data_IF_478241348467
#
_entry.id   IF_478241348467
#
_cell.length_a   1.000
_cell.length_b   1.000
_cell.length_c   1.000
_cell.angle_alpha   90.00
_cell.angle_beta   90.00
_cell.angle_gamma   90.00
#
_symmetry.space_group_name_H-M   'P 1'
#
loop_
_entity.id
_entity.type
_entity.pdbx_description
1 polymer ?
#
# COMPACT_ATOMS: atom_id res chain seq x y z
N UNK A 1 -9.68 1.98 40.13
CA UNK A 1 -9.42 1.31 39.45
C UNK A 1 -9.21 1.87 38.34
N UNK A 2 -8.66 2.65 37.82
CA UNK A 2 -8.18 3.36 36.74
C UNK A 2 -8.29 2.62 35.18
N UNK A 3 -9.24 2.03 34.60
CA UNK A 3 -8.97 1.76 33.58
C UNK A 3 -8.65 2.81 32.50
N UNK A 4 -7.30 2.51 32.46
CA UNK A 4 -6.12 3.06 31.03
C UNK A 4 -6.79 2.78 29.87
N UNK A 5 -7.56 3.24 29.17
CA UNK A 5 -8.23 3.54 27.94
C UNK A 5 -7.08 3.66 27.32
N UNK A 6 -6.50 2.56 26.49
CA UNK A 6 -5.47 2.16 25.62
C UNK A 6 -6.66 2.73 24.51
N UNK A 7 -6.26 4.22 23.81
CA UNK A 7 -6.59 4.92 22.34
C UNK A 7 -6.09 3.54 21.70
N UNK A 8 -7.48 3.20 21.04
CA UNK A 8 -7.29 2.43 19.81
C UNK A 8 -7.13 3.84 19.13
N UNK A 9 -6.24 4.20 17.99
CA UNK A 9 -6.26 5.21 16.90
C UNK A 9 -6.34 4.64 15.71
N UNK A 10 -7.70 5.11 15.60
CA UNK A 10 -8.57 4.70 13.76
C UNK A 10 -7.67 5.68 12.91
N UNK A 11 -7.13 5.10 12.02
CA UNK A 11 -6.88 5.95 10.77
C UNK A 11 -7.94 5.93 10.63
N UNK A 12 -7.97 7.93 10.01
CA UNK A 12 -9.16 8.40 9.39
C UNK A 12 -9.73 7.74 7.56
N UNK A 13 -10.80 8.10 7.50
CA UNK A 13 -11.55 7.91 6.54
C UNK A 13 -11.07 8.63 5.49
N UNK A 14 -10.88 7.91 4.00
CA UNK A 14 -10.07 8.37 2.81
C UNK A 14 -10.53 7.79 2.04
N UNK A 15 -10.43 8.21 0.50
CA UNK A 15 -11.06 7.80 -0.66
C UNK A 15 -10.24 6.64 -0.86
N UNK A 16 -9.35 5.87 -0.20
CA UNK A 16 -8.48 4.45 -0.47
C UNK A 16 -8.54 3.77 0.57
N UNK A 17 -9.37 3.79 1.64
CA UNK A 17 -9.02 2.93 2.97
C UNK A 17 -10.40 2.92 3.19
N UNK A 18 -11.63 2.94 2.67
CA UNK A 18 -13.23 2.71 2.83
C UNK A 18 -13.49 0.82 3.44
N UNK A 19 -12.95 0.08 2.75
CA UNK A 19 -12.99 -1.42 3.36
C UNK A 19 -12.50 -1.58 4.52
N UNK A 20 -10.91 -0.92 5.05
CA UNK A 20 -10.35 -1.18 6.15
C UNK A 20 -10.86 -0.59 7.32
N UNK A 21 -11.13 0.77 6.73
CA UNK A 21 -11.59 1.79 7.93
C UNK A 21 -13.08 1.40 8.57
N UNK A 22 -13.95 0.80 7.39
CA UNK A 22 -16.03 0.11 7.34
C UNK A 22 -15.33 -0.83 8.83
N UNK A 23 -14.58 -2.09 8.42
CA UNK A 23 -14.18 -2.69 9.23
C UNK A 23 -14.02 -2.51 11.00
N UNK A 24 -12.82 -1.91 10.88
CA UNK A 24 -12.34 -0.96 11.89
C UNK A 24 -13.24 0.04 12.85
N UNK A 25 -14.26 0.63 12.25
CA UNK A 25 -14.90 1.71 12.65
C UNK A 25 -16.39 0.42 13.16
N UNK A 26 -16.87 -0.38 12.45
CA UNK A 26 -17.68 -1.18 12.92
C UNK A 26 -17.31 -1.89 14.22
N UNK A 27 -15.88 -2.08 14.31
CA UNK A 27 -15.88 -3.28 15.95
C UNK A 27 -15.89 -2.15 16.51
N UNK A 28 -14.97 -1.21 16.48
CA UNK A 28 -14.74 -0.01 17.48
C UNK A 28 -16.14 0.25 17.99
N UNK A 29 -17.42 0.78 17.03
CA UNK A 29 -18.71 1.13 17.72
C UNK A 29 -19.33 0.25 18.67
N UNK A 30 -19.27 -1.33 17.83
CA UNK A 30 -19.87 -2.34 18.72
C UNK A 30 -18.45 -2.73 19.94
N UNK A 31 -17.51 -2.56 20.40
CA UNK A 31 -16.71 -2.45 21.79
C UNK A 31 -17.09 -0.94 22.74
N UNK A 32 -17.73 0.32 22.00
CA UNK A 32 -18.11 0.70 22.86
C UNK A 32 -19.70 0.83 23.00
N UNK A 33 -20.04 -0.09 22.74
CA UNK A 33 -21.75 -0.57 23.18
C UNK A 33 -22.28 0.71 21.45
N UNK A 34 -22.21 1.06 20.59
CA UNK A 34 -23.14 2.28 19.80
C UNK A 34 -23.13 2.09 19.02
N UNK A 35 -22.88 0.41 18.40
CA UNK A 35 -23.30 -0.56 16.82
C UNK A 35 -24.91 -0.59 17.18
N UNK A 36 -25.82 -0.31 17.85
CA UNK A 36 -26.91 -0.60 18.23
C UNK A 36 -27.95 0.78 17.70
N UNK A 37 -27.04 1.79 17.83
CA UNK A 37 -27.81 3.29 17.08
C UNK A 37 -27.68 3.38 15.67
N UNK A 38 -26.65 2.46 15.18
CA UNK A 38 -26.18 2.24 13.82
C UNK A 38 -26.95 1.58 13.14
N UNK A 39 -26.58 0.84 13.48
CA UNK A 39 -26.91 -0.70 12.85
C UNK A 39 -28.82 -1.13 12.67
N UNK A 40 -29.70 -0.57 13.58
CA UNK A 40 -30.74 -1.08 13.71
C UNK A 40 -31.14 0.46 14.28
N UNK A 41 -31.92 0.80 13.36
CA UNK A 41 -32.90 2.26 13.58
C UNK A 41 -33.58 1.77 15.02
N UNK A 42 -33.87 3.16 15.92
CA UNK A 42 -34.37 2.82 17.45
C UNK A 42 -36.11 2.43 16.93
N UNK A 43 -36.16 1.09 17.13
CA UNK A 43 -37.73 1.24 17.54
C UNK A 43 -38.29 2.01 18.84
N UNK A 44 -39.92 1.95 18.46
CA UNK A 44 -40.94 2.77 19.16
C UNK A 44 -40.57 1.70 20.16
N UNK A 45 -40.38 2.72 21.79
CA UNK A 45 -40.63 2.01 23.16
C UNK A 45 -42.18 0.81 22.69
N UNK A 46 -42.39 -0.18 23.54
CA UNK A 46 -43.29 -0.84 23.45
C UNK A 46 -44.19 -0.28 24.20
N UNK A 47 -45.40 -0.11 23.90
CA UNK A 47 -47.01 0.19 24.29
C UNK A 47 -47.14 0.50 26.00
N UNK A 48 -46.62 -0.75 26.52
CA UNK A 48 -46.62 -1.41 28.37
C UNK A 48 -45.86 -0.43 28.87
N UNK A 49 -44.71 -0.23 28.47
CA UNK A 49 -43.62 0.95 29.89
C UNK A 49 -43.89 2.23 30.26
N UNK A 50 -43.97 2.21 31.31
CA UNK A 50 -44.48 3.82 32.19
C UNK A 50 -43.34 5.23 31.26
N UNK A 51 -44.75 6.17 31.08
CA UNK A 51 -44.32 7.59 29.99
C UNK A 51 -42.79 7.85 30.77
N UNK A 52 -42.85 7.80 32.10
CA UNK A 52 -41.34 8.38 32.86
C UNK A 52 -40.04 7.13 32.48
N UNK A 53 -40.62 6.38 32.10
CA UNK A 53 -39.34 4.78 31.73
C UNK A 53 -39.31 5.15 30.22
N UNK A 54 -40.29 5.41 29.06
CA UNK A 54 -40.22 5.51 27.77
C UNK A 54 -39.03 7.30 27.39
N UNK A 55 -39.22 8.06 28.62
CA UNK A 55 -38.54 8.80 28.44
C UNK A 55 -36.80 9.23 28.71
N UNK A 56 -36.96 7.79 29.45
CA UNK A 56 -35.87 8.40 30.03
C UNK A 56 -34.35 6.89 29.22
N UNK A 57 -35.07 6.31 28.36
CA UNK A 57 -34.92 5.70 27.30
C UNK A 57 -34.47 6.20 26.26
N UNK A 58 -35.75 7.07 25.52
CA UNK A 58 -35.29 7.64 24.60
C UNK A 58 -33.77 8.71 25.19
N UNK A 59 -34.37 9.20 26.10
CA UNK A 59 -32.51 10.36 26.48
C UNK A 59 -31.72 9.41 25.99
N UNK A 60 -31.61 8.21 26.69
CA UNK A 60 -30.15 7.16 26.67
C UNK A 60 -29.93 6.96 25.56
N UNK A 61 -31.03 6.63 24.84
CA UNK A 61 -31.19 6.51 23.08
C UNK A 61 -30.32 7.60 22.63
N UNK A 62 -30.60 8.99 22.27
CA UNK A 62 -30.07 10.13 21.96
C UNK A 62 -28.60 9.96 22.13
N UNK A 63 -28.08 10.11 23.88
CA UNK A 63 -26.92 9.96 23.88
C UNK A 63 -25.72 9.34 23.44
N UNK A 64 -26.18 8.21 22.95
CA UNK A 64 -25.72 6.92 22.28
C UNK A 64 -25.86 7.91 21.01
N UNK A 65 -26.48 8.30 20.21
CA UNK A 65 -26.34 8.36 18.79
C UNK A 65 -25.57 9.77 18.69
N UNK A 66 -25.58 10.26 19.29
CA UNK A 66 -24.93 11.39 19.18
C UNK A 66 -23.72 10.86 19.18
N UNK A 67 -22.98 10.27 20.63
CA UNK A 67 -22.12 9.91 20.83
C UNK A 67 -20.87 8.90 19.55
N UNK A 68 -22.13 8.13 18.99
CA UNK A 68 -21.87 7.66 17.85
C UNK A 68 -21.60 8.32 16.10
N UNK A 69 -22.40 9.37 16.36
CA UNK A 69 -22.11 10.26 15.15
C UNK A 69 -20.68 11.10 15.38
N UNK A 70 -20.66 11.74 16.42
CA UNK A 70 -19.19 12.19 16.78
C UNK A 70 -17.92 11.06 16.57
N UNK A 71 -18.08 10.34 16.90
CA UNK A 71 -17.01 9.35 16.88
C UNK A 71 -16.87 9.14 15.43
N UNK A 72 -17.89 8.70 14.43
CA UNK A 72 -17.84 8.60 13.02
C UNK A 72 -17.26 9.56 12.51
N UNK A 73 -18.35 11.07 12.87
CA UNK A 73 -17.05 12.59 12.05
C UNK A 73 -15.68 12.53 12.55
N UNK A 74 -15.65 12.17 13.89
CA UNK A 74 -14.00 12.57 14.04
C UNK A 74 -13.49 11.26 13.67
N UNK A 75 -13.59 9.92 13.39
CA UNK A 75 -12.57 9.13 12.30
C UNK A 75 -12.67 9.06 11.09
N UNK A 76 -13.02 10.44 9.89
CA UNK A 76 -13.43 10.68 8.62
C UNK A 76 -12.32 11.68 8.59
N UNK A 77 -12.00 11.39 7.29
CA UNK A 77 -10.59 12.97 7.10
C UNK A 77 -11.59 13.98 6.54
N UNK A 78 -11.01 15.11 6.73
CA UNK A 78 -11.47 16.23 6.34
C UNK A 78 -12.56 16.49 4.44
N UNK A 79 -11.58 15.62 3.80
CA UNK A 79 -12.05 15.24 1.80
C UNK A 79 -13.19 14.35 1.95
N UNK A 80 -13.57 13.69 2.93
CA UNK A 80 -14.90 13.31 3.14
C UNK A 80 -16.06 13.43 3.90
N UNK A 81 -15.38 14.47 4.67
CA UNK A 81 -16.79 15.35 5.92
C UNK A 81 -18.02 15.44 4.44
N UNK A 82 -17.45 16.20 3.46
CA UNK A 82 -18.69 16.76 2.61
C UNK A 82 -20.13 15.70 2.71
N UNK A 83 -19.32 14.34 3.04
CA UNK A 83 -20.70 13.21 2.57
C UNK A 83 -21.37 13.12 3.91
N UNK A 84 -21.08 13.67 5.43
CA UNK A 84 -21.99 13.74 6.61
C UNK A 84 -22.27 15.10 6.98
N UNK A 85 -21.28 15.70 6.64
CA UNK A 85 -21.90 17.22 7.58
C UNK A 85 -23.09 17.62 7.60
N UNK A 86 -24.04 16.80 6.71
CA UNK A 86 -25.55 17.16 6.70
C UNK A 86 -26.53 16.33 7.47
N UNK A 87 -25.99 14.96 8.24
CA UNK A 87 -26.71 14.34 8.70
C UNK A 87 -26.46 14.39 10.41
N UNK A 88 -27.51 14.06 10.77
CA UNK A 88 -28.68 14.18 12.53
C UNK A 88 -28.40 13.18 13.03
N UNK A 89 -28.14 12.15 12.43
CA UNK A 89 -28.62 10.98 13.01
C UNK A 89 -27.07 9.68 12.41
N UNK A 90 -26.66 9.04 14.00
CA UNK A 90 -25.71 7.92 13.39
C UNK A 90 -25.43 7.14 12.54
N UNK A 91 -26.80 6.48 12.12
CA UNK A 91 -27.43 5.51 11.00
C UNK A 91 -27.30 6.29 9.68
N UNK A 92 -27.69 7.70 9.81
CA UNK A 92 -27.90 8.27 8.79
C UNK A 92 -26.08 8.67 8.06
N UNK A 93 -25.23 9.51 8.73
CA UNK A 93 -24.06 9.10 9.00
C UNK A 93 -23.38 7.89 8.34
N UNK A 94 -23.90 6.68 8.76
CA UNK A 94 -22.85 5.54 8.49
C UNK A 94 -23.34 5.26 7.14
N UNK A 95 -24.71 5.59 6.58
CA UNK A 95 -25.88 4.71 5.62
C UNK A 95 -25.36 5.97 4.24
N UNK A 96 -25.19 7.36 4.70
CA UNK A 96 -24.27 8.22 3.65
C UNK A 96 -23.16 7.88 3.08
N UNK A 97 -22.36 7.59 4.45
CA UNK A 97 -20.76 7.14 4.16
C UNK A 97 -20.44 5.86 2.97
N UNK A 98 -21.67 4.74 3.61
CA UNK A 98 -21.64 3.48 2.81
C UNK A 98 -22.51 3.53 1.27
N UNK A 99 -23.27 4.48 1.03
CA UNK A 99 -24.12 5.26 -0.04
C UNK A 99 -22.91 5.44 -1.23
N UNK A 100 -21.86 6.27 -0.43
CA UNK A 100 -20.92 6.73 -1.31
C UNK A 100 -19.70 6.02 -1.76
N UNK A 101 -19.39 5.42 -1.02
CA UNK A 101 -18.49 3.70 -1.08
C UNK A 101 -19.54 2.84 -1.47
N UNK A 102 -20.68 2.43 -1.96
CA UNK A 102 -21.09 1.62 -2.63
C UNK A 102 -20.95 2.37 -4.08
N UNK A 103 -21.89 3.94 -3.81
CA UNK A 103 -21.10 4.51 -4.97
C UNK A 103 -19.75 4.64 -5.37
N UNK A 104 -19.21 4.26 -4.75
CA UNK A 104 -17.40 4.18 -5.16
C UNK A 104 -17.70 3.96 -6.46
N UNK A 105 -17.17 5.20 -7.03
CA UNK A 105 -17.80 5.14 -8.60
C UNK A 105 -17.34 4.27 -9.58
N UNK A 106 -17.91 3.56 -10.72
CA UNK A 106 -17.02 3.47 -12.05
C UNK A 106 -15.76 4.46 -11.88
N UNK A 107 -15.80 5.90 -11.62
CA UNK A 107 -14.57 6.63 -11.28
C UNK A 107 -13.44 5.92 -10.26
N UNK A 108 -13.96 5.62 -9.32
CA UNK A 108 -12.72 5.21 -7.82
C UNK A 108 -12.30 3.72 -9.01
N UNK A 109 -13.09 3.12 -9.37
CA UNK A 109 -12.44 1.58 -10.06
C UNK A 109 -11.61 1.99 -11.10
N UNK A 110 -12.15 2.97 -12.10
CA UNK A 110 -11.32 3.39 -13.22
C UNK A 110 -10.15 4.17 -12.64
N UNK A 111 -10.13 4.86 -11.09
CA UNK A 111 -8.83 5.39 -11.14
C UNK A 111 -8.09 4.89 -10.49
N UNK A 112 -7.86 3.47 -9.65
CA UNK A 112 -7.52 2.54 -9.14
C UNK A 112 -6.73 1.60 -10.33
N UNK A 113 -8.03 0.99 -11.76
CA UNK A 113 -7.33 0.49 -12.59
C UNK A 113 -6.03 1.26 -13.58
N UNK A 114 -6.93 2.49 -13.69
CA UNK A 114 -5.62 3.81 -14.31
C UNK A 114 -4.34 3.80 -14.17
N UNK A 115 -4.42 3.93 -12.64
CA UNK A 115 -3.49 3.57 -11.57
C UNK A 115 -2.51 2.17 -12.02
N UNK A 116 -2.75 1.23 -11.76
CA UNK A 116 -2.50 0.10 -11.56
C UNK A 116 -1.86 -0.05 -13.12
N UNK A 117 -2.59 0.31 -14.60
CA UNK A 117 -1.88 0.04 -15.87
C UNK A 117 -0.68 0.94 -16.18
N UNK A 118 -0.88 2.32 -15.49
CA UNK A 118 -0.07 3.50 -15.98
C UNK A 118 1.10 3.30 -14.77
N UNK A 119 0.83 2.41 -14.06
CA UNK A 119 2.24 2.36 -13.24
C UNK A 119 3.77 1.70 -13.68
N UNK A 120 4.89 2.40 -13.45
CA UNK A 120 5.84 2.49 -14.27
C UNK A 120 6.48 2.44 -13.36
N UNK A 121 7.64 1.41 -12.92
CA UNK A 121 9.01 1.19 -11.81
C UNK A 121 10.11 2.54 -12.60
N UNK A 122 10.27 4.00 -11.62
CA UNK A 122 11.50 4.31 -12.50
C UNK A 122 12.86 3.57 -12.27
N UNK A 123 14.01 4.45 -13.15
CA UNK A 123 15.65 4.14 -12.65
C UNK A 123 15.56 4.77 -11.31
N UNK A 124 15.88 3.50 -9.94
CA UNK A 124 16.00 4.10 -9.04
C UNK A 124 14.89 3.81 -7.69
N UNK A 125 14.14 3.68 -8.09
CA UNK A 125 12.89 2.97 -7.39
C UNK A 125 13.17 1.49 -6.80
N UNK A 126 12.77 1.09 -5.70
CA UNK A 126 13.01 -0.25 -4.95
C UNK A 126 12.32 -1.16 -5.78
N UNK A 127 12.70 -2.27 -6.37
CA UNK A 127 11.55 -3.26 -7.46
C UNK A 127 10.60 -3.77 -6.38
N UNK A 128 11.08 -4.01 -4.69
CA UNK A 128 10.31 -4.64 -3.56
C UNK A 128 8.87 -3.77 -3.13
N UNK A 129 8.99 -2.45 -3.14
CA UNK A 129 8.28 -1.48 -3.55
C UNK A 129 7.16 -0.81 -4.43
N UNK A 130 7.72 -1.23 -5.37
CA UNK A 130 7.18 -1.18 -6.84
C UNK A 130 5.76 -2.85 -6.88
N UNK A 131 6.69 -3.94 -6.60
CA UNK A 131 5.63 -5.06 -6.63
C UNK A 131 4.57 -5.51 -5.34
N UNK A 132 4.77 -4.76 -4.49
CA UNK A 132 3.98 -4.63 -2.95
C UNK A 132 3.20 -3.22 -4.03
N UNK A 133 3.06 -2.13 -4.34
CA UNK A 133 2.12 -1.44 -4.82
C UNK A 133 0.76 -2.13 -5.91
N UNK A 134 1.95 -3.20 -6.55
CA UNK A 134 0.74 -3.74 -7.61
C UNK A 134 -0.11 -4.48 -6.87
N UNK A 135 0.70 -5.36 -6.04
CA UNK A 135 0.39 -6.72 -5.22
C UNK A 135 -1.17 -5.93 -4.73
N UNK A 136 -0.56 -4.98 -3.68
CA UNK A 136 -1.90 -4.34 -3.05
C UNK A 136 -2.76 -3.95 -3.73
N UNK A 137 -2.70 -3.34 -4.82
CA UNK A 137 -3.86 -2.85 -6.11
C UNK A 137 -4.52 -3.81 -6.58
N UNK A 138 -3.96 -5.24 -6.73
CA UNK A 138 -4.59 -6.16 -6.86
C UNK A 138 -5.60 -6.72 -6.36
N UNK A 139 -5.22 -6.65 -4.85
CA UNK A 139 -6.03 -7.48 -4.06
C UNK A 139 -7.14 -6.63 -3.56
N UNK A 140 -6.91 -5.15 -3.17
CA UNK A 140 -7.76 -4.10 -3.35
C UNK A 140 -9.17 -4.21 -5.02
N UNK A 141 -8.32 -4.50 -5.43
CA UNK A 141 -9.87 -4.48 -6.92
C UNK A 141 -10.27 -6.24 -6.56
N UNK A 142 -9.88 -7.08 -6.42
CA UNK A 142 -10.52 -8.67 -5.37
C UNK A 142 -11.27 -8.45 -4.65
N UNK A 143 -11.05 -7.23 -3.40
CA UNK A 143 -11.88 -7.26 -2.33
C UNK A 143 -13.20 -6.02 -2.97
N UNK A 144 -12.99 -5.51 -4.08
CA UNK A 144 -14.09 -4.95 -4.45
C UNK A 144 -14.54 -5.31 -5.91
N UNK A 145 -14.30 -6.87 -5.79
CA UNK A 145 -15.35 -7.60 -6.82
C UNK A 145 -15.12 -7.77 -8.18
N UNK A 146 -13.80 -7.43 -8.85
CA UNK A 146 -12.94 -6.82 -9.87
C UNK A 146 -11.80 -7.97 -9.77
N UNK A 147 -11.53 -9.26 -9.57
CA UNK A 147 -10.14 -9.41 -9.34
C UNK A 147 -9.91 -9.23 -10.88
N UNK A 148 -8.72 -8.92 -10.63
CA UNK A 148 -6.98 -9.16 -12.14
C UNK A 148 -6.80 -11.18 -12.61
N UNK A 149 -6.85 -11.03 -13.86
CA UNK A 149 -7.08 -12.20 -14.14
C UNK A 149 -5.19 -12.61 -13.65
N UNK A 150 -4.92 -13.88 -13.49
CA UNK A 150 -3.50 -13.97 -12.84
C UNK A 150 -2.85 -13.89 -14.57
N UNK A 151 -2.93 -13.93 -15.85
CA UNK A 151 -1.92 -13.77 -16.60
C UNK A 151 -1.79 -12.12 -16.51
N UNK A 152 -2.75 -11.31 -16.77
CA UNK A 152 -3.50 -9.93 -16.58
C UNK A 152 -2.40 -9.94 -15.17
N UNK A 153 -2.02 -10.45 -13.85
CA UNK A 153 -1.16 -9.66 -13.12
C UNK A 153 0.22 -9.64 -14.20
N UNK A 154 0.35 -10.79 -14.47
CA UNK A 154 1.75 -11.20 -14.90
C UNK A 154 2.22 -9.99 -16.34
N UNK A 155 1.07 -9.62 -17.41
CA UNK A 155 1.37 -8.43 -18.30
C UNK A 155 1.66 -6.98 -17.57
N UNK A 156 0.94 -7.03 -16.19
CA UNK A 156 0.55 -5.41 -15.69
C UNK A 156 2.47 -5.34 -14.97
N UNK A 157 2.73 -6.70 -14.85
CA UNK A 157 4.29 -6.26 -13.86
C UNK A 157 5.24 -5.78 -14.90
N UNK A 158 5.28 -6.94 -16.05
CA UNK A 158 6.23 -7.04 -16.65
C UNK A 158 6.16 -5.84 -17.58
N UNK A 159 5.07 -5.43 -17.78
CA UNK A 159 4.61 -3.91 -18.95
C UNK A 159 5.13 -3.19 -17.86
N UNK A 160 5.29 -2.92 -16.53
CA UNK A 160 5.55 -2.02 -15.59
C UNK A 160 7.01 -1.48 -15.38
N UNK A 161 7.89 -2.67 -15.65
CA UNK A 161 9.19 -2.69 -15.25
C UNK A 161 10.12 -1.57 -16.36
N UNK A 162 11.27 -1.32 -16.17
CA UNK A 162 11.85 -0.19 -16.98
C UNK A 162 12.79 -0.92 -17.61
N UNK A 163 13.19 -0.58 -18.52
CA UNK A 163 14.36 -1.22 -19.75
C UNK A 163 15.44 -2.05 -19.36
N UNK A 164 15.88 -2.26 -18.12
CA UNK A 164 16.64 -2.17 -17.56
C UNK A 164 16.48 -3.85 -17.08
N UNK A 165 15.03 -4.26 -17.32
CA UNK A 165 14.48 -5.51 -17.03
C UNK A 165 14.49 -6.50 -18.00
N UNK A 166 14.76 -6.02 -19.03
CA UNK A 166 13.93 -6.15 -21.01
C UNK A 166 15.05 -7.61 -21.07
N UNK A 167 15.73 -8.10 -20.62
CA UNK A 167 16.56 -9.55 -20.95
C UNK A 167 16.07 -10.23 -19.84
N UNK A 168 15.67 -9.87 -18.96
CA UNK A 168 14.85 -11.29 -18.22
C UNK A 168 13.24 -11.10 -18.50
N UNK A 169 12.36 -10.27 -19.14
CA UNK A 169 11.43 -10.16 -19.83
C UNK A 169 11.10 -10.79 -21.09
N UNK A 170 11.82 -10.70 -21.82
CA UNK A 170 12.55 -11.77 -23.54
C UNK A 170 12.95 -13.21 -22.86
N UNK A 171 13.43 -13.11 -21.90
CA UNK A 171 13.75 -15.00 -20.96
C UNK A 171 12.37 -15.44 -20.60
N UNK A 172 11.40 -15.13 -20.38
CA UNK A 172 9.88 -14.99 -19.84
C UNK A 172 8.98 -15.74 -21.12
N UNK A 173 8.98 -15.01 -22.01
CA UNK A 173 7.94 -15.21 -22.97
C UNK A 173 8.02 -15.74 -23.93
N UNK A 174 9.07 -17.17 -23.85
CA UNK A 174 9.22 -17.86 -24.25
C UNK A 174 9.03 -19.29 -22.86
N UNK A 175 8.45 -18.65 -22.06
CA UNK A 175 7.52 -19.56 -20.80
C UNK A 175 6.74 -20.31 -21.28
N UNK A 176 5.97 -21.44 -20.97
CA UNK A 176 4.55 -21.63 -21.45
C UNK A 176 3.93 -20.70 -20.13
N UNK A 177 2.79 -20.30 -21.14
CA UNK A 177 1.83 -19.11 -19.94
C UNK A 177 1.01 -19.64 -18.88
N UNK A 178 0.86 -21.42 -18.57
CA UNK A 178 0.39 -22.39 -17.65
C UNK A 178 1.41 -22.04 -16.66
N UNK A 179 2.70 -22.02 -16.27
CA UNK A 179 3.51 -21.59 -15.57
C UNK A 179 4.30 -20.50 -15.16
N UNK A 180 3.60 -19.78 -16.04
CA UNK A 180 3.50 -18.10 -15.74
C UNK A 180 2.72 -17.66 -14.84
N UNK A 181 2.79 -17.66 -13.79
CA UNK A 181 2.23 -17.35 -12.34
C UNK A 181 3.22 -16.08 -11.93
N UNK A 182 2.01 -15.21 -11.60
CA UNK A 182 2.47 -14.21 -10.65
C UNK A 182 3.89 -14.59 -9.52
N UNK A 183 3.60 -15.45 -8.78
CA UNK A 183 4.99 -15.54 -7.90
C UNK A 183 6.10 -16.28 -8.67
N UNK A 184 6.19 -16.62 -10.11
CA UNK A 184 7.24 -17.59 -10.42
C UNK A 184 7.71 -15.81 -10.81
N UNK A 185 7.38 -15.27 -11.34
CA UNK A 185 7.64 -14.11 -12.20
C UNK A 185 8.57 -13.11 -10.87
N UNK A 186 7.71 -13.00 -9.64
CA UNK A 186 8.66 -12.35 -8.81
C UNK A 186 9.61 -12.77 -8.07
N UNK A 187 9.62 -14.30 -8.03
CA UNK A 187 11.02 -14.60 -7.67
C UNK A 187 11.80 -14.44 -8.73
N UNK A 188 11.39 -14.49 -9.95
CA UNK A 188 12.13 -14.33 -11.24
C UNK A 188 13.00 -12.81 -11.29
N UNK A 189 11.88 -12.26 -10.77
CA UNK A 189 12.72 -10.51 -10.47
C UNK A 189 13.28 -10.15 -9.36
N UNK A 190 13.25 -10.76 -7.94
CA UNK A 190 14.57 -10.73 -7.01
C UNK A 190 15.90 -11.39 -6.88
N UNK A 191 15.57 -12.37 -7.88
CA UNK A 191 16.88 -13.18 -8.69
C UNK A 191 17.66 -12.17 -9.00
N UNK A 192 17.12 -11.63 -10.08
CA UNK A 192 17.78 -10.32 -10.90
C UNK A 192 18.23 -9.50 -10.45
N UNK A 193 17.64 -8.75 -9.40
CA UNK A 193 17.60 -7.59 -8.66
C UNK A 193 18.85 -8.12 -7.58
N UNK A 194 18.90 -8.95 -7.12
CA UNK A 194 20.23 -9.11 -6.20
C UNK A 194 21.57 -9.79 -7.11
N UNK A 195 21.11 -10.26 -8.24
CA UNK A 195 22.34 -10.19 -9.36
C UNK A 195 23.17 -9.28 -9.79
N UNK A 196 21.98 -8.20 -9.78
CA UNK A 196 22.37 -6.63 -10.12
C UNK A 196 22.94 -5.95 -9.25
N UNK A 197 22.31 -5.93 -8.00
CA UNK A 197 23.28 -5.74 -7.05
C UNK A 197 24.69 -6.47 -6.94
N UNK A 198 24.92 -7.77 -6.77
CA UNK A 198 26.66 -8.31 -7.13
C UNK A 198 27.31 -7.45 -8.26
N UNK A 199 27.01 -7.53 -9.46
CA UNK A 199 27.25 -6.66 -10.58
C UNK A 199 27.75 -5.11 -9.90
N UNK A 200 27.15 -4.47 -9.38
CA UNK A 200 27.32 -3.11 -8.74
C UNK A 200 28.59 -3.22 -7.88
N UNK A 201 28.16 -3.91 -6.78
CA UNK A 201 29.55 -4.30 -6.11
C UNK A 201 30.75 -4.46 -6.70
N UNK A 202 31.22 -5.39 -7.84
CA UNK A 202 32.29 -5.86 -8.38
C UNK A 202 32.49 -4.77 -9.25
N UNK A 203 31.97 -3.93 -10.11
CA UNK A 203 32.31 -3.39 -10.93
C UNK A 203 32.92 -1.73 -9.77
N UNK A 204 32.17 -1.22 -9.13
CA UNK A 204 32.99 -0.46 -8.18
C UNK A 204 33.89 -1.14 -7.36
N UNK A 205 34.39 -2.46 -6.34
CA UNK A 205 35.12 -2.58 -6.08
C UNK A 205 37.09 -2.64 -7.53
N UNK A 206 36.19 -2.94 -8.66
CA UNK A 206 37.11 -3.04 -9.81
C UNK A 206 37.72 -1.28 -10.28
N UNK A 207 36.98 -0.77 -9.89
CA UNK A 207 37.41 1.00 -9.72
C UNK A 207 38.25 1.33 -8.47
N UNK A 208 38.24 1.07 -7.47
CA UNK A 208 38.55 1.35 -6.12
C UNK A 208 40.38 0.77 -6.29
N UNK A 209 40.43 -0.25 -7.36
CA UNK A 209 41.85 -0.59 -6.71
C UNK A 209 43.25 0.36 -7.48
N UNK A 210 44.23 0.80 -6.93
CA UNK A 210 44.78 1.64 -7.19
C UNK A 210 45.33 1.38 -8.48
N UNK A 211 46.01 2.61 -9.41
CA UNK A 211 46.35 2.45 -10.57
C UNK A 211 47.75 2.21 -9.90
N UNK A 212 48.27 0.59 -10.23
CA UNK A 212 50.02 0.49 -9.55
C UNK A 212 50.84 1.28 -10.29
N UNK A 213 51.47 1.85 -8.93
CA UNK A 213 52.13 2.71 -9.18
C UNK A 213 53.62 2.36 -10.07
N UNK A 214 53.35 2.16 -11.57
CA UNK A 214 54.67 1.81 -12.52
C UNK A 214 55.75 2.76 -12.84
N UNK A 215 55.32 3.78 -12.03
CA UNK A 215 56.49 4.97 -12.11
C UNK A 215 57.78 4.79 -11.44
N UNK A 216 57.92 4.08 -10.46
CA UNK A 216 58.51 3.79 -9.25
C UNK A 216 59.55 2.17 -10.24
N UNK A 217 58.84 1.06 -11.19
CA UNK A 217 59.42 0.02 -11.67
C UNK A 217 60.37 0.57 -12.71
N UNK A 218 59.36 1.96 -13.66
CA UNK A 218 60.30 2.44 -15.17
C UNK A 218 61.35 3.12 -14.11
N UNK A 219 61.67 3.51 -13.25
CA UNK A 219 62.62 4.64 -13.01
C UNK A 219 63.54 3.85 -12.60
N UNK A 220 63.34 2.39 -11.67
CA UNK A 220 64.35 1.55 -11.25
C UNK A 220 64.97 0.43 -12.29
N UNK A 221 64.13 0.61 -13.50
CA UNK A 221 65.00 0.01 -14.68
C UNK A 221 65.74 0.83 -15.58
N UNK A 222 65.64 2.29 -15.54
CA UNK A 222 65.98 3.25 -16.31
C UNK A 222 67.94 2.92 -15.48
N UNK A 223 67.39 3.97 -14.21
CA UNK A 223 68.97 3.57 -13.24
C UNK A 223 69.29 2.39 -13.33
N UNK A 224 69.04 1.24 -13.47
CA UNK A 224 69.76 -0.32 -13.98
C UNK A 224 70.07 -0.26 -15.23
N UNK A 225 69.68 0.55 -16.38
CA UNK A 225 70.49 0.62 -17.56
C UNK A 225 71.41 1.67 -17.65
N UNK A 226 71.33 2.87 -16.91
CA UNK A 226 72.20 4.07 -16.78
C UNK A 226 73.62 3.77 -15.84
N UNK A 227 73.48 2.35 -14.99
CA UNK A 227 74.82 2.53 -14.15
C UNK A 227 75.70 1.28 -14.92
N UNK A 228 74.77 0.23 -15.77
CA UNK A 228 75.72 -0.53 -16.41
C UNK A 228 76.42 -0.02 -17.81
N UNK A 229 76.14 1.25 -18.03
CA UNK A 229 76.55 2.03 -18.97
C UNK A 229 77.85 2.62 -18.66
N UNK A 230 78.13 3.01 -17.43
CA UNK A 230 79.33 3.61 -16.91
C UNK A 230 80.64 2.57 -16.54
N UNK A 231 79.71 1.04 -16.64
CA UNK A 231 81.58 0.19 -16.00
C UNK A 231 81.91 -0.70 -16.81
N UNK A 232 81.87 0.01 -18.61
CA UNK A 232 82.48 -0.63 -19.65
C UNK A 232 83.26 0.69 -20.15
N UNK A 233 84.70 0.74 -19.18
CA UNK A 233 85.62 1.60 -19.75
C UNK A 233 86.77 1.73 -18.59
#
# INVERSE_FOLDING_TARGET
MEQSRTGVLLEKLTAMNYSIWLVRMQHFLKREGLWKVVGTPPQPPEEDEDDDEKLTLAEAQLEKDEKALATIILGVDDSQLVYVADKVTASEAWNALKAVDVQETAGSLITLTRRLYRCRKKPGDSLVNHLKFLTGGFQELALRGKPVGEEDKVFIVLSSLDDRYDMLVNSLESVETDKLTLEYVTGRLYAEEDRRAERKMTSAQLLERPRGNNSQEEQSQEELLQTSRWSTK
#
